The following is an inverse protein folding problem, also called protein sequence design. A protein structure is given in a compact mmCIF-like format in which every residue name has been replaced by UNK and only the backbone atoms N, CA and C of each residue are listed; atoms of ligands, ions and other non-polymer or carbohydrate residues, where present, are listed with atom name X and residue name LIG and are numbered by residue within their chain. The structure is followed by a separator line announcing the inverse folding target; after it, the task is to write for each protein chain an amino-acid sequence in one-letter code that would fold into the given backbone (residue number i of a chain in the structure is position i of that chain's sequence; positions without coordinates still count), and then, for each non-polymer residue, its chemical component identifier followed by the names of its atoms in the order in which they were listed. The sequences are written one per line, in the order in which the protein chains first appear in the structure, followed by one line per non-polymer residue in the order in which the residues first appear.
data_IF_862986739089
#
_entry.id   IF_862986739089
#
_cell.length_a   1.000
_cell.length_b   1.000
_cell.length_c   1.000
_cell.angle_alpha   90.00
_cell.angle_beta   90.00
_cell.angle_gamma   90.00
#
_symmetry.space_group_name_H-M   'P 1'
#
loop_
_entity.id
_entity.type
_entity.pdbx_description
1 polymer ?
#
# COMPACT_ATOMS: atom_id res chain seq x y z
N UNK A 1 11.52 -3.04 -19.33
CA UNK A 1 11.27 -3.24 -17.86
C UNK A 1 12.21 -2.43 -16.90
N UNK A 2 12.02 -1.78 -16.11
CA UNK A 2 12.78 -1.44 -15.16
C UNK A 2 13.55 -2.52 -14.65
N UNK A 3 15.38 -2.09 -14.64
CA UNK A 3 15.69 -3.17 -13.58
C UNK A 3 15.70 -3.39 -12.58
N UNK A 4 15.56 -4.96 -11.99
CA UNK A 4 14.59 -5.24 -10.74
C UNK A 4 16.00 -4.85 -9.77
N UNK A 5 15.66 -4.52 -8.57
CA UNK A 5 16.92 -4.30 -7.40
C UNK A 5 17.30 -5.38 -7.14
N UNK A 6 16.44 -6.50 -6.65
CA UNK A 6 17.64 -8.22 -6.97
C UNK A 6 19.15 -8.24 -7.48
N UNK A 7 19.12 -7.09 -8.83
CA UNK A 7 20.46 -7.47 -9.64
C UNK A 7 21.70 -6.30 -9.04
N UNK A 8 21.18 -5.59 -8.68
CA UNK A 8 22.13 -4.22 -8.13
C UNK A 8 22.66 -4.00 -6.86
N UNK A 9 24.01 -3.61 -6.71
CA UNK A 9 24.60 -3.28 -5.69
C UNK A 9 24.05 -2.56 -4.56
N UNK A 10 24.37 -2.36 -3.49
CA UNK A 10 23.75 -1.85 -2.84
C UNK A 10 23.86 -0.19 -2.30
N UNK A 11 24.96 -0.04 -2.77
CA UNK A 11 25.64 1.28 -3.50
C UNK A 11 25.12 2.06 -4.92
N UNK A 12 24.63 0.94 -5.62
CA UNK A 12 23.92 2.03 -6.84
C UNK A 12 21.88 1.62 -6.04
N UNK A 13 21.67 0.83 -6.05
CA UNK A 13 20.60 0.71 -5.05
C UNK A 13 20.25 1.94 -4.01
N UNK A 14 20.98 2.50 -3.00
CA UNK A 14 20.88 3.91 -2.36
C UNK A 14 21.07 4.92 -3.19
N UNK A 15 21.65 5.24 -4.15
CA UNK A 15 22.38 6.10 -5.33
C UNK A 15 20.84 6.67 -5.82
N UNK A 16 20.39 5.41 -6.25
CA UNK A 16 18.82 5.53 -7.27
C UNK A 16 18.27 5.61 -6.50
N UNK A 17 17.69 5.52 -5.38
CA UNK A 17 16.73 5.99 -3.87
C UNK A 17 17.55 7.09 -2.88
N UNK A 18 18.58 7.32 -3.46
CA UNK A 18 18.70 9.12 -2.83
C UNK A 18 19.00 8.75 -1.57
N UNK A 19 18.91 7.82 -0.91
CA UNK A 19 19.03 7.23 0.75
C UNK A 19 20.49 7.34 1.08
N UNK A 20 20.65 8.10 2.44
CA UNK A 20 21.61 7.41 2.96
C UNK A 20 21.70 6.14 3.88
N UNK A 21 23.08 6.12 3.90
CA UNK A 21 22.71 3.95 4.38
C UNK A 21 22.92 4.16 5.81
N UNK A 22 23.27 5.30 6.97
CA UNK A 22 23.38 5.18 7.78
C UNK A 22 22.48 6.12 8.85
N UNK A 23 22.13 7.11 8.00
CA UNK A 23 20.83 8.04 8.24
C UNK A 23 19.47 8.07 7.90
N UNK A 24 19.69 7.24 6.51
CA UNK A 24 18.05 6.93 6.19
C UNK A 24 17.28 7.92 4.89
N UNK A 25 16.49 8.40 5.03
CA UNK A 25 16.03 9.89 4.01
C UNK A 25 15.84 10.82 5.12
N UNK A 26 15.34 11.79 5.01
CA UNK A 26 15.03 13.25 5.59
C UNK A 26 13.80 13.24 5.69
N UNK A 27 13.14 13.98 6.95
CA UNK A 27 11.56 13.89 7.03
C UNK A 27 10.82 14.64 5.72
N UNK A 28 11.27 15.71 5.33
CA UNK A 28 10.77 16.17 4.02
C UNK A 28 10.87 15.46 2.63
N UNK A 29 12.03 14.53 2.48
CA UNK A 29 11.53 13.52 1.80
C UNK A 29 10.82 12.33 1.89
N UNK A 30 10.46 12.13 3.14
CA UNK A 30 9.62 11.11 3.38
C UNK A 30 8.17 11.40 3.63
N UNK A 31 7.36 12.69 3.84
CA UNK A 31 6.60 13.47 3.66
C UNK A 31 6.35 13.13 2.36
N UNK A 32 7.34 13.91 1.06
CA UNK A 32 6.94 13.76 0.13
C UNK A 32 6.97 12.64 -0.73
N UNK A 33 7.59 11.41 -0.08
CA UNK A 33 6.89 10.16 -1.12
C UNK A 33 6.15 9.61 -0.73
N UNK A 34 5.41 9.90 0.79
CA UNK A 34 4.02 9.50 1.17
C UNK A 34 3.07 10.07 0.35
N UNK A 35 3.23 11.59 -0.25
CA UNK A 35 2.51 12.19 -1.14
C UNK A 35 2.10 11.82 -2.55
N UNK A 36 3.86 10.53 -2.71
CA UNK A 36 3.79 10.16 -4.14
C UNK A 36 3.22 8.97 -4.39
N UNK A 37 3.71 8.42 -2.98
CA UNK A 37 3.35 6.56 -3.27
C UNK A 37 2.36 6.26 -2.40
N UNK A 38 1.69 7.13 -1.81
CA UNK A 38 0.60 6.87 -0.73
C UNK A 38 1.12 5.68 0.62
N UNK A 39 0.81 5.58 1.43
CA UNK A 39 0.94 4.92 2.58
C UNK A 39 1.14 3.34 2.13
N UNK A 40 2.17 3.11 2.75
CA UNK A 40 2.66 1.73 2.32
C UNK A 40 1.62 0.79 3.22
N UNK A 41 0.65 0.70 2.90
CA UNK A 41 -0.54 -0.30 3.40
C UNK A 41 -1.45 -0.92 2.54
N UNK A 42 -1.89 -1.89 2.34
CA UNK A 42 -2.88 -2.97 1.60
C UNK A 42 -4.46 -1.75 1.40
N UNK A 43 -4.74 -1.78 0.79
CA UNK A 43 -6.50 -1.41 0.60
C UNK A 43 -7.31 -3.05 0.95
N UNK A 44 -7.59 -2.25 2.30
CA UNK A 44 -8.77 -3.05 3.09
C UNK A 44 -10.03 -3.31 2.29
N UNK A 45 -10.25 -3.73 1.90
CA UNK A 45 -12.31 -4.11 1.95
C UNK A 45 -12.40 -3.81 2.74
N UNK A 46 -14.08 -2.47 2.29
CA UNK A 46 -14.86 -2.61 3.42
C UNK A 46 -15.92 -4.06 3.68
N UNK A 47 -16.01 -3.84 4.76
CA UNK A 47 -16.46 -5.22 5.57
C UNK A 47 -18.63 -4.97 4.69
N UNK A 48 -19.35 -5.53 4.30
CA UNK A 48 -20.60 -5.08 4.12
C UNK A 48 -21.02 -4.52 5.32
N UNK A 49 -21.93 -3.15 5.41
CA UNK A 49 -22.92 -2.73 6.51
C UNK A 49 -23.65 -4.03 6.99
N UNK A 50 -23.41 -3.96 8.41
CA UNK A 50 -24.46 -4.84 9.31
C UNK A 50 -25.95 -4.63 8.99
N UNK A 51 -26.16 -3.38 8.60
CA UNK A 51 -27.59 -3.28 8.15
C UNK A 51 -28.07 -3.40 6.25
N UNK A 52 -26.93 -3.39 5.87
CA UNK A 52 -27.35 -4.13 4.27
C UNK A 52 -27.03 -5.96 4.84
N UNK A 53 -26.35 -6.77 5.63
CA UNK A 53 -26.10 -7.41 5.53
C UNK A 53 -28.21 -8.44 6.12
N UNK A 54 -28.22 -7.44 7.18
CA UNK A 54 -29.63 -7.85 7.80
C UNK A 54 -30.69 -7.57 6.81
N UNK A 55 -30.86 -6.20 6.09
CA UNK A 55 -32.13 -6.58 4.52
C UNK A 55 -31.41 -7.34 3.87
N UNK A 56 -30.53 -7.70 3.50
CA UNK A 56 -30.06 -9.19 2.62
C UNK A 56 -30.93 -10.50 2.74
N UNK A 57 -30.74 -10.54 4.09
CA UNK A 57 -31.48 -11.85 4.74
C UNK A 57 -33.52 -11.90 4.37
N UNK A 58 -33.86 -10.61 4.79
CA UNK A 58 -35.48 -10.69 4.35
C UNK A 58 -35.85 -10.89 2.91
N UNK A 59 -34.91 -10.44 1.86
CA UNK A 59 -34.62 -10.74 0.52
C UNK A 59 -34.23 -12.08 -0.13
N UNK A 60 -33.59 -12.82 1.02
CA UNK A 60 -33.90 -13.99 0.05
C UNK A 60 -35.03 -15.02 0.49
N UNK A 61 -35.59 -15.61 -1.12
CA UNK A 61 -36.60 -16.23 -0.65
C UNK A 61 -36.43 -17.81 -0.20
N UNK A 62 -37.40 -17.98 0.49
CA UNK A 62 -36.83 -19.54 0.62
C UNK A 62 -37.51 -20.06 -0.21
N UNK A 63 -36.81 -20.92 -1.26
CA UNK A 63 -37.29 -21.57 -2.51
C UNK A 63 -37.02 -23.04 -1.34
N UNK A 64 -38.89 -23.29 -1.35
CA UNK A 64 -39.38 -24.74 -1.00
C UNK A 64 -39.41 -25.87 -2.59
#
# INVERSE_FOLDING_TARGET
MPEAFHFKSTEATLEQLQSDAARGLGEEEVVRRRQLYGENRLPEQKPKPTLRIFLEQFLDPIIY
#
